data_IF_668581984858
#
_entry.id   IF_668581984858
#
_cell.length_a   1.000
_cell.length_b   1.000
_cell.length_c   1.000
_cell.angle_alpha   90.00
_cell.angle_beta   90.00
_cell.angle_gamma   90.00
#
_symmetry.space_group_name_H-M   'P 1'
#
loop_
_entity.id
_entity.type
_entity.pdbx_description
1 polymer ?
#
# COMPACT_ATOMS: atom_id res chain seq x y z
N UNK A 1 -34.24 -8.97 20.41
CA UNK A 1 -33.46 -9.35 19.38
C UNK A 1 -32.82 -8.05 18.58
N UNK A 2 -31.93 -7.49 18.92
CA UNK A 2 -31.58 -6.44 17.50
C UNK A 2 -30.95 -7.24 16.34
N UNK A 3 -31.78 -6.98 15.56
CA UNK A 3 -31.53 -7.30 13.77
C UNK A 3 -29.97 -7.04 13.68
N UNK A 4 -29.20 -7.85 13.08
CA UNK A 4 -27.95 -7.80 12.58
C UNK A 4 -28.17 -6.70 11.78
N UNK A 5 -27.25 -5.38 11.19
CA UNK A 5 -27.35 -4.94 9.81
C UNK A 5 -26.74 -5.54 8.89
N UNK A 6 -27.58 -5.34 7.60
CA UNK A 6 -26.37 -5.78 6.67
C UNK A 6 -25.16 -5.71 6.63
N UNK A 7 -24.29 -4.36 7.02
CA UNK A 7 -23.11 -4.44 6.47
C UNK A 7 -22.10 -5.65 7.96
N UNK A 8 -23.15 -5.69 9.40
CA UNK A 8 -22.49 -6.38 10.60
C UNK A 8 -22.76 -7.83 9.98
N UNK A 9 -23.81 -8.46 9.26
CA UNK A 9 -24.06 -10.10 8.14
C UNK A 9 -22.92 -10.05 7.09
N UNK A 10 -22.56 -9.26 6.69
CA UNK A 10 -21.29 -8.91 5.64
C UNK A 10 -20.16 -9.27 6.00
N UNK A 11 -19.55 -8.29 6.66
CA UNK A 11 -18.35 -8.04 7.70
C UNK A 11 -18.37 -8.95 8.62
N UNK A 12 -19.06 -9.87 9.40
CA UNK A 12 -19.14 -11.35 10.29
C UNK A 12 -18.77 -12.38 8.96
N UNK A 13 -19.32 -12.09 7.85
CA UNK A 13 -19.69 -13.54 6.94
C UNK A 13 -18.36 -14.20 6.46
N UNK A 14 -18.32 -15.46 6.59
CA UNK A 14 -17.20 -16.18 6.58
C UNK A 14 -16.74 -16.51 5.23
N UNK A 15 -17.49 -15.46 4.39
CA UNK A 15 -17.79 -15.95 2.55
C UNK A 15 -17.07 -14.52 2.21
N UNK A 16 -16.46 -13.32 3.23
CA UNK A 16 -16.56 -12.13 2.37
C UNK A 16 -15.21 -12.81 1.73
N UNK A 17 -14.15 -12.47 2.08
CA UNK A 17 -12.52 -12.85 1.35
C UNK A 17 -13.06 -13.67 0.04
N UNK A 18 -13.34 -14.94 0.34
CA UNK A 18 -13.65 -15.86 -1.09
C UNK A 18 -14.64 -15.34 -2.11
N UNK A 19 -15.80 -14.62 -1.67
CA UNK A 19 -16.49 -13.88 -2.59
C UNK A 19 -15.67 -12.51 -3.19
N UNK A 20 -15.41 -12.29 -2.66
CA UNK A 20 -13.92 -10.78 -3.42
C UNK A 20 -12.74 -11.44 -4.12
N UNK A 21 -11.79 -12.24 -3.61
CA UNK A 21 -11.34 -12.84 -4.36
C UNK A 21 -11.92 -13.57 -5.58
N UNK A 22 -13.02 -13.91 -5.78
CA UNK A 22 -13.82 -14.78 -6.97
C UNK A 22 -14.41 -13.51 -7.88
N UNK A 23 -14.81 -12.38 -7.50
CA UNK A 23 -14.55 -11.21 -7.98
C UNK A 23 -13.72 -10.23 -8.61
N UNK A 24 -12.82 -10.30 -7.96
CA UNK A 24 -11.14 -10.22 -8.10
C UNK A 24 -10.65 -10.62 -9.74
N UNK A 25 -10.86 -12.04 -9.44
CA UNK A 25 -10.34 -12.76 -10.65
C UNK A 25 -10.92 -12.37 -12.00
N UNK A 26 -12.68 -12.64 -11.56
CA UNK A 26 -13.31 -12.16 -12.62
C UNK A 26 -12.81 -11.40 -13.36
N UNK A 27 -12.62 -9.58 -12.86
CA UNK A 27 -12.36 -8.37 -13.20
C UNK A 27 -11.23 -8.26 -13.52
N UNK A 28 -10.50 -9.18 -13.57
CA UNK A 28 -9.13 -9.40 -14.05
C UNK A 28 -8.87 -10.13 -15.19
N UNK A 29 -9.89 -11.04 -15.22
CA UNK A 29 -10.06 -11.82 -16.34
C UNK A 29 -11.09 -11.05 -17.46
N UNK A 30 -12.01 -10.35 -16.88
CA UNK A 30 -12.62 -9.52 -17.88
C UNK A 30 -10.94 -8.26 -18.79
N UNK A 31 -10.35 -7.51 -17.52
CA UNK A 31 -9.88 -6.57 -17.94
C UNK A 31 -8.62 -7.07 -19.06
N UNK A 32 -8.49 -9.00 -18.76
CA UNK A 32 -7.35 -9.46 -19.65
C UNK A 32 -7.95 -9.77 -20.93
N UNK A 33 -8.81 -9.41 -21.42
CA UNK A 33 -9.66 -9.80 -22.44
C UNK A 33 -10.10 -8.38 -23.31
N UNK A 34 -10.62 -7.61 -22.67
CA UNK A 34 -11.16 -6.13 -22.98
C UNK A 34 -9.92 -5.10 -23.31
N UNK A 35 -8.78 -5.67 -22.22
CA UNK A 35 -7.89 -3.91 -22.64
C UNK A 35 -6.39 -4.98 -22.93
N UNK A 36 -6.19 -5.71 -24.45
CA UNK A 36 -4.77 -6.21 -24.39
C UNK A 36 -3.96 -5.47 -24.71
N UNK A 37 -3.74 -3.92 -24.80
CA UNK A 37 -2.22 -3.37 -24.96
C UNK A 37 -2.43 -1.71 -24.19
N UNK A 38 -2.40 -2.42 -22.89
CA UNK A 38 -2.39 -1.00 -21.85
C UNK A 38 -0.80 -1.20 -22.02
N UNK A 39 -0.04 0.06 -22.45
CA UNK A 39 1.06 0.43 -22.56
C UNK A 39 1.31 0.40 -21.19
N UNK A 40 2.75 -0.04 -20.53
CA UNK A 40 3.75 0.24 -19.69
C UNK A 40 3.67 1.45 -19.77
N UNK A 41 3.61 2.12 -18.68
CA UNK A 41 4.32 3.25 -18.72
C UNK A 41 5.71 3.34 -18.52
N UNK A 42 6.78 3.56 -18.96
CA UNK A 42 7.90 3.50 -19.01
C UNK A 42 8.61 3.90 -17.70
N UNK A 43 8.56 3.17 -16.86
CA UNK A 43 9.21 3.71 -15.29
C UNK A 43 10.41 3.54 -15.61
N UNK A 44 10.99 5.18 -15.62
CA UNK A 44 12.39 5.33 -16.42
C UNK A 44 13.48 5.31 -14.85
N UNK A 45 13.48 3.95 -14.43
CA UNK A 45 14.40 3.67 -12.99
C UNK A 45 15.11 2.23 -14.63
N UNK A 46 16.38 2.39 -13.93
CA UNK A 46 17.40 1.36 -15.27
C UNK A 46 17.56 0.17 -13.90
N UNK A 47 17.26 -0.01 -12.84
CA UNK A 47 17.45 -0.94 -11.80
C UNK A 47 16.31 -1.69 -11.88
N UNK A 48 15.21 -1.22 -11.81
CA UNK A 48 13.83 -1.78 -12.70
C UNK A 48 13.34 -2.13 -13.85
N UNK A 49 14.50 -1.68 -14.95
CA UNK A 49 14.00 -2.10 -16.11
C UNK A 49 15.61 -3.71 -16.27
N UNK A 50 16.24 -3.09 -16.08
CA UNK A 50 17.15 -4.52 -15.72
C UNK A 50 17.10 -5.72 -15.14
N UNK A 51 15.76 -5.14 -13.83
CA UNK A 51 15.30 -6.46 -13.12
C UNK A 51 13.69 -7.28 -13.95
N UNK A 52 12.94 -6.41 -14.70
CA UNK A 52 12.30 -7.15 -15.47
C UNK A 52 12.59 -7.60 -16.64
N UNK A 53 13.24 -7.25 -17.52
CA UNK A 53 13.97 -7.71 -18.52
C UNK A 53 14.81 -9.29 -18.45
N UNK A 54 15.06 -9.44 -16.77
CA UNK A 54 15.98 -10.29 -16.53
C UNK A 54 14.75 -11.63 -15.91
N UNK A 55 13.95 -11.02 -15.25
CA UNK A 55 13.13 -11.79 -14.58
C UNK A 55 11.66 -12.01 -14.97
N UNK A 56 11.43 -11.05 -15.98
CA UNK A 56 9.59 -11.28 -16.23
C UNK A 56 9.90 -11.13 -17.48
N UNK A 57 9.13 -12.15 -18.58
CA UNK A 57 8.57 -12.29 -20.10
C UNK A 57 7.55 -11.09 -20.03
N UNK A 58 7.38 -10.41 -21.24
CA UNK A 58 6.53 -9.39 -21.20
C UNK A 58 5.04 -10.24 -20.95
N UNK A 59 4.65 -11.10 -22.01
CA UNK A 59 3.45 -11.90 -21.86
C UNK A 59 3.39 -12.07 -20.21
N UNK A 60 3.96 -12.17 -19.66
CA UNK A 60 3.61 -12.78 -18.02
C UNK A 60 3.72 -11.49 -17.01
N UNK A 61 3.69 -10.28 -17.36
CA UNK A 61 3.66 -9.11 -16.52
C UNK A 61 2.67 -9.37 -15.96
N UNK A 62 1.43 -9.21 -16.33
CA UNK A 62 -0.12 -9.24 -15.29
C UNK A 62 -0.08 -10.04 -14.66
N UNK A 63 0.46 -11.74 -14.97
CA UNK A 63 0.12 -12.96 -13.87
C UNK A 63 1.07 -12.54 -13.08
N UNK A 64 2.63 -12.20 -13.11
CA UNK A 64 3.51 -11.37 -11.78
C UNK A 64 2.91 -10.57 -11.10
N UNK A 65 2.08 -9.46 -11.27
CA UNK A 65 1.55 -8.46 -11.12
C UNK A 65 0.17 -9.56 -10.02
N UNK A 66 -0.45 -10.38 -10.79
CA UNK A 66 -1.22 -11.43 -9.87
C UNK A 66 -0.59 -11.42 -8.79
N UNK A 67 0.07 -12.56 -8.59
CA UNK A 67 1.01 -12.81 -7.49
C UNK A 67 1.16 -12.29 -6.61
N UNK A 68 2.04 -11.07 -6.75
CA UNK A 68 2.37 -10.03 -6.17
C UNK A 68 1.40 -9.35 -5.14
N UNK A 69 -0.05 -9.15 -5.94
CA UNK A 69 -1.01 -8.38 -5.13
C UNK A 69 -1.69 -9.56 -4.27
N UNK A 70 -1.51 -11.23 -4.44
CA UNK A 70 -2.12 -12.23 -3.69
C UNK A 70 -1.17 -12.29 -2.63
N UNK A 71 0.28 -12.14 -2.71
CA UNK A 71 1.07 -12.20 -1.56
C UNK A 71 0.47 -11.03 -0.83
N UNK A 72 0.88 -9.81 -1.18
CA UNK A 72 0.14 -8.80 -0.41
C UNK A 72 -0.88 -8.57 0.66
N UNK A 73 -1.77 -9.22 -0.11
CA UNK A 73 -3.31 -9.62 0.29
C UNK A 73 -2.76 -10.87 1.50
N UNK A 74 -1.98 -12.04 1.13
CA UNK A 74 -2.19 -13.07 2.46
C UNK A 74 -1.16 -12.21 3.14
N UNK A 75 0.31 -11.30 3.30
CA UNK A 75 0.52 -10.22 4.02
C UNK A 75 -0.01 -9.29 5.06
N UNK A 76 -1.42 -8.64 4.67
CA UNK A 76 -2.16 -8.12 4.97
C UNK A 76 -2.85 -8.90 6.40
N UNK A 77 -3.51 -10.56 5.88
CA UNK A 77 -4.30 -11.50 6.31
C UNK A 77 -3.30 -11.40 7.71
N UNK A 78 -1.95 -12.04 7.30
CA UNK A 78 -0.58 -11.71 8.45
C UNK A 78 -0.71 -10.64 9.33
N UNK A 79 -0.57 -9.75 9.14
CA UNK A 79 0.16 -8.75 9.82
C UNK A 79 -1.41 -8.46 10.44
N UNK A 80 -2.84 -7.92 10.08
CA UNK A 80 -4.22 -8.08 11.27
C UNK A 80 -4.07 -9.38 12.08
N UNK A 81 -3.84 -10.73 11.69
CA UNK A 81 -3.60 -11.97 12.66
C UNK A 81 -2.83 -11.53 13.87
N UNK A 82 -1.60 -10.97 13.38
CA UNK A 82 -0.43 -10.64 13.98
C UNK A 82 -0.71 -9.76 15.05
N UNK A 83 -1.20 -8.68 15.12
CA UNK A 83 -1.33 -7.03 15.55
C UNK A 83 -2.77 -7.21 16.14
N UNK A 84 -4.10 -7.36 15.61
CA UNK A 84 -4.85 -7.34 16.10
C UNK A 84 -5.38 -6.48 15.73
N UNK A 85 -5.55 -5.36 14.79
CA UNK A 85 -5.97 -4.20 14.15
C UNK A 85 -7.52 -4.20 13.82
N UNK A 86 -7.70 -5.22 13.54
CA UNK A 86 -9.61 -5.34 13.35
C UNK A 86 -9.94 -6.51 14.15
N UNK A 87 -10.81 -6.44 15.21
CA UNK A 87 -11.21 -7.51 16.23
C UNK A 87 -11.93 -8.79 15.87
N UNK A 88 -11.94 -8.67 14.44
CA UNK A 88 -13.04 -9.42 13.82
C UNK A 88 -12.34 -10.60 13.00
N UNK A 89 -12.75 -12.02 13.33
CA UNK A 89 -12.05 -12.90 12.31
C UNK A 89 -12.07 -12.99 10.87
N UNK A 90 -13.04 -12.11 10.43
CA UNK A 90 -12.80 -11.56 8.95
C UNK A 90 -12.26 -10.80 8.39
N UNK A 91 -11.38 -11.33 7.68
CA UNK A 91 -10.26 -10.38 7.25
C UNK A 91 -10.77 -9.05 5.95
N UNK A 92 -11.49 -8.48 6.58
CA UNK A 92 -12.15 -7.78 5.73
C UNK A 92 -11.52 -6.79 5.48
N UNK A 93 -10.69 -6.21 5.53
CA UNK A 93 -9.33 -5.58 5.19
C UNK A 93 -9.08 -6.21 3.99
N UNK A 94 -8.45 -7.45 4.03
CA UNK A 94 -7.96 -8.14 2.56
C UNK A 94 -9.00 -7.86 1.70
N UNK A 95 -10.43 -8.14 1.85
CA UNK A 95 -11.46 -7.99 1.02
C UNK A 95 -11.51 -6.60 0.60
N UNK A 96 -11.66 -5.77 0.89
CA UNK A 96 -11.82 -4.35 0.60
C UNK A 96 -10.46 -4.11 -0.83
N UNK A 97 -9.32 -4.49 0.29
CA UNK A 97 -7.98 -3.94 -0.23
C UNK A 97 -7.73 -4.72 -2.26
N UNK A 98 -8.60 -6.48 -2.31
CA UNK A 98 -9.08 -7.22 -3.91
C UNK A 98 -9.84 -6.29 -4.16
N UNK A 99 -10.96 -5.98 -3.39
CA UNK A 99 -11.99 -5.04 -4.02
C UNK A 99 -11.69 -3.95 -4.78
N UNK A 100 -10.79 -2.76 -3.98
CA UNK A 100 -10.14 -1.92 -4.59
C UNK A 100 -9.10 -1.97 -5.89
N UNK A 101 -8.31 -2.91 -5.65
CA UNK A 101 -7.50 -3.40 -6.43
C UNK A 101 -8.47 -4.09 -8.05
N UNK A 102 -8.67 -4.34 -7.88
CA UNK A 102 -9.88 -5.12 -9.22
C UNK A 102 -10.48 -4.02 -10.27
N UNK A 103 -11.16 -2.93 -9.17
CA UNK A 103 -11.65 -1.39 -9.97
C UNK A 103 -10.64 -1.12 -10.55
N UNK A 104 -9.54 -1.11 -10.35
CA UNK A 104 -8.29 -0.33 -11.40
C UNK A 104 -7.57 -1.07 -12.03
N UNK A 105 -8.00 -1.11 -13.80
CA UNK A 105 -7.41 -2.13 -14.67
C UNK A 105 -6.08 -1.97 -14.94
N UNK A 106 -5.65 -0.71 -14.84
CA UNK A 106 -4.37 -0.12 -15.16
C UNK A 106 -3.26 -0.43 -14.26
N UNK A 107 -3.59 -0.52 -12.73
CA UNK A 107 -2.99 -0.96 -11.91
C UNK A 107 -2.44 -3.00 -12.08
N UNK A 108 -3.13 -3.63 -13.01
CA UNK A 108 -2.88 -4.71 -13.15
C UNK A 108 -2.03 -5.35 -13.80
N UNK A 109 -1.06 -3.88 -14.54
CA UNK A 109 0.05 -4.54 -15.23
C UNK A 109 1.30 -4.01 -13.78
N UNK A 110 2.48 -4.65 -13.91
CA UNK A 110 3.31 -5.06 -13.11
C UNK A 110 4.35 -3.38 -12.97
N UNK A 111 3.87 -2.63 -11.72
CA UNK A 111 4.91 -1.49 -11.65
C UNK A 111 5.88 -1.77 -10.94
N UNK A 112 7.16 -0.71 -10.78
CA UNK A 112 8.55 -0.87 -9.79
C UNK A 112 7.75 -0.49 -8.29
N UNK A 113 6.60 0.03 -8.11
CA UNK A 113 6.09 0.45 -7.08
C UNK A 113 5.07 -0.40 -6.33
N UNK A 114 4.49 -1.26 -7.12
CA UNK A 114 4.12 -2.60 -6.83
C UNK A 114 5.36 -3.23 -5.93
N UNK A 115 6.25 -3.97 -6.23
CA UNK A 115 7.26 -4.96 -5.79
C UNK A 115 8.04 -3.48 -4.27
N UNK A 116 8.06 -2.64 -4.61
CA UNK A 116 8.09 -1.54 -3.55
C UNK A 116 7.25 -1.75 -2.16
N UNK A 117 5.98 -1.74 -2.70
CA UNK A 117 4.69 -1.69 -1.98
C UNK A 117 4.65 -3.31 -0.89
N UNK A 118 5.21 -4.41 -1.88
CA UNK A 118 5.42 -5.12 -1.20
C UNK A 118 6.39 -5.30 0.00
N UNK A 119 7.70 -4.57 -0.13
CA UNK A 119 8.83 -4.52 0.49
C UNK A 119 8.23 -3.68 1.97
N UNK A 120 7.79 -2.13 1.51
CA UNK A 120 6.91 -1.45 2.60
C UNK A 120 6.24 -1.98 3.30
N UNK A 121 5.27 -2.79 2.84
CA UNK A 121 4.50 -3.88 4.12
C UNK A 121 4.95 -4.69 4.98
N UNK A 122 6.20 -5.47 4.10
CA UNK A 122 6.92 -6.20 5.17
C UNK A 122 8.01 -5.05 6.85
N UNK A 123 8.02 -4.13 5.87
CA UNK A 123 8.90 -2.51 6.80
C UNK A 123 7.51 -2.45 7.84
N UNK A 124 6.35 -2.58 7.40
CA UNK A 124 5.60 -1.81 8.47
C UNK A 124 5.01 -3.10 9.31
N UNK A 125 5.24 -4.45 9.03
CA UNK A 125 4.76 -5.56 9.62
C UNK A 125 5.98 -5.58 11.01
N UNK A 126 7.24 -5.07 10.48
CA UNK A 126 8.41 -4.70 11.69
C UNK A 126 8.62 -3.78 12.29
N UNK A 127 7.86 -2.91 12.30
CA UNK A 127 7.53 -1.39 13.06
C UNK A 127 6.19 -1.68 13.63
N UNK A 128 5.43 -2.22 13.24
CA UNK A 128 4.38 -2.71 14.19
C UNK A 128 4.68 -3.38 15.26
N UNK A 129 5.86 -4.68 14.87
CA UNK A 129 6.34 -5.59 15.58
C UNK A 129 6.65 -4.99 16.84
N UNK A 130 7.35 -3.43 16.59
CA UNK A 130 8.74 -2.51 17.70
C UNK A 130 8.08 -2.29 18.78
N UNK A 131 6.67 -1.89 18.47
CA UNK A 131 5.62 -1.52 19.72
C UNK A 131 6.10 -1.50 21.22
N UNK A 132 6.62 -1.16 21.68
CA UNK A 132 6.75 -1.12 23.38
C UNK A 132 8.08 -2.33 23.66
N UNK A 133 8.48 -2.45 22.63
CA UNK A 133 9.38 -3.90 22.86
C UNK A 133 10.81 -3.43 23.86
N UNK A 134 10.91 -4.04 24.42
CA UNK A 134 12.42 -3.97 25.34
C UNK A 134 13.83 -4.23 24.71
N UNK A 135 13.50 -4.62 23.65
CA UNK A 135 15.02 -4.55 22.40
C UNK A 135 14.59 -4.34 20.77
N UNK A 136 14.20 -3.32 20.47
CA UNK A 136 13.56 -2.84 19.78
C UNK A 136 14.67 -2.62 18.47
N UNK A 137 15.84 -2.81 18.40
CA UNK A 137 17.13 -2.78 17.83
C UNK A 137 17.29 -3.45 16.43
N UNK A 138 16.75 -4.90 16.93
CA UNK A 138 16.30 -5.70 15.38
C UNK A 138 15.18 -5.15 14.58
N UNK A 139 14.00 -5.02 15.07
CA UNK A 139 12.69 -5.07 14.47
C UNK A 139 12.90 -3.68 14.09
N UNK A 140 13.48 -2.64 13.95
CA UNK A 140 13.58 -1.23 13.26
C UNK A 140 14.61 -1.80 12.56
N UNK A 141 16.00 -2.60 12.53
CA UNK A 141 16.43 -2.64 11.64
C UNK A 141 16.23 -3.22 10.62
N UNK A 142 15.48 -4.35 10.59
CA UNK A 142 14.85 -4.86 9.69
C UNK A 142 13.78 -4.60 8.87
N UNK A 143 12.91 -3.29 9.95
CA UNK A 143 12.10 -2.56 8.97
C UNK A 143 12.65 -1.68 8.51
N UNK A 144 13.67 -1.31 8.31
CA UNK A 144 14.40 0.17 7.61
C UNK A 144 15.57 -1.07 6.37
N UNK A 145 15.86 -2.05 6.66
CA UNK A 145 16.20 -2.62 5.64
C UNK A 145 15.09 -3.41 4.56
N UNK A 146 14.25 -3.34 4.85
CA UNK A 146 13.22 -3.71 3.72
C UNK A 146 12.67 -2.36 3.14
N UNK A 147 12.66 -1.31 3.74
CA UNK A 147 12.79 0.49 2.90
C UNK A 147 13.99 0.46 2.10
N UNK A 148 15.30 -0.02 2.28
CA UNK A 148 16.26 0.33 1.44
C UNK A 148 15.91 -0.59 0.41
N UNK A 149 15.62 -1.67 0.94
CA UNK A 149 15.26 -2.51 -0.23
C UNK A 149 14.39 -2.57 -1.24
N UNK A 150 13.31 -2.21 -0.85
CA UNK A 150 12.13 -1.28 -2.02
C UNK A 150 12.69 0.05 -3.10
N UNK A 151 13.94 0.51 -1.74
CA UNK A 151 13.89 1.71 -2.70
C UNK A 151 15.34 1.36 -3.27
N UNK A 152 15.62 1.07 -3.77
CA UNK A 152 16.43 -0.09 -4.94
C UNK A 152 15.88 0.08 -6.17
N UNK A 153 14.28 -0.15 -6.06
CA UNK A 153 13.72 -0.08 -6.94
C UNK A 153 12.67 0.58 -7.08
N UNK A 154 12.40 1.87 -6.16
CA UNK A 154 11.53 2.68 -6.11
C UNK A 154 12.06 3.86 -5.55
N UNK A 155 13.27 4.74 -5.91
CA UNK A 155 14.11 5.54 -5.10
C UNK A 155 13.29 6.40 -4.06
N UNK A 156 11.60 6.71 -4.42
CA UNK A 156 11.64 7.84 -3.39
C UNK A 156 10.34 7.14 -2.05
N UNK A 157 10.79 5.89 -2.54
CA UNK A 157 10.81 5.08 -0.99
C UNK A 157 11.44 5.83 0.44
N UNK A 158 12.66 6.15 0.09
CA UNK A 158 13.50 6.80 0.84
C UNK A 158 12.81 8.17 1.56
N UNK A 159 11.89 8.84 1.22
CA UNK A 159 11.19 9.90 1.54
C UNK A 159 10.24 9.27 2.65
N UNK A 160 9.83 8.23 2.98
CA UNK A 160 9.11 7.71 4.17
C UNK A 160 10.02 7.18 5.17
N UNK A 161 11.37 7.44 5.27
CA UNK A 161 11.78 7.04 6.22
C UNK A 161 11.92 8.24 7.51
N UNK A 162 11.87 9.09 7.38
CA UNK A 162 11.77 10.12 8.32
C UNK A 162 10.12 9.61 9.27
N UNK A 163 9.38 9.45 8.26
CA UNK A 163 7.55 9.09 8.75
C UNK A 163 7.93 7.75 9.24
N UNK A 164 8.67 6.79 9.33
CA UNK A 164 8.50 5.67 10.09
C UNK A 164 9.45 6.48 10.79
N UNK A 165 10.06 7.09 11.33
CA UNK A 165 11.03 7.25 12.74
C UNK A 165 9.73 8.18 13.16
N UNK A 166 8.87 9.18 13.22
CA UNK A 166 7.92 9.32 13.77
C UNK A 166 7.15 7.82 14.38
N UNK A 167 7.04 7.33 13.61
CA UNK A 167 6.05 5.73 14.23
C UNK A 167 6.95 5.15 15.04
N UNK A 168 8.12 5.11 15.25
CA UNK A 168 8.73 3.97 15.83
C UNK A 168 9.34 5.54 17.06
N UNK A 169 9.19 6.52 16.82
CA UNK A 169 8.66 7.45 18.52
C UNK A 169 7.43 7.03 18.84
N UNK A 170 6.44 6.88 18.19
CA UNK A 170 4.83 7.17 18.67
C UNK A 170 4.94 5.98 19.23
N UNK A 171 5.92 4.40 18.46
CA UNK A 171 5.48 3.49 19.39
C UNK A 171 6.12 3.20 20.40
N UNK A 172 6.66 3.79 21.24
CA UNK A 172 8.11 4.07 22.00
C UNK A 172 8.96 2.67 21.92
N UNK A 173 9.48 2.77 20.93
CA UNK A 173 10.50 2.04 20.18
C UNK A 173 12.02 2.30 19.31
N UNK A 174 11.84 3.64 19.46
CA UNK A 174 13.00 4.77 19.07
C UNK A 174 13.74 5.30 20.36
N UNK A 175 14.99 4.12 20.32
CA UNK A 175 16.52 4.43 21.23
C UNK A 175 16.99 5.09 20.29
N UNK A 176 18.30 5.64 21.32
CA UNK A 176 19.61 5.78 20.29
C UNK A 176 20.01 4.45 19.52
N UNK A 177 20.65 3.86 20.38
CA UNK A 177 20.71 2.67 19.68
C UNK A 177 19.85 1.85 18.54
N UNK A 178 18.56 1.71 19.09
CA UNK A 178 17.84 1.43 17.75
C UNK A 178 17.69 2.37 16.43
N UNK A 179 17.83 3.80 16.62
CA UNK A 179 17.79 4.92 15.73
C UNK A 179 19.24 4.78 14.55
N UNK A 180 20.41 4.17 15.24
CA UNK A 180 21.46 4.29 14.74
C UNK A 180 21.24 2.33 13.94
N UNK A 181 20.84 1.33 14.60
CA UNK A 181 20.40 0.30 13.69
C UNK A 181 19.54 0.46 12.76
N UNK A 182 18.40 1.40 12.34
CA UNK A 182 17.68 1.87 11.58
C UNK A 182 18.70 2.43 10.26
N UNK A 183 19.12 3.52 10.86
CA UNK A 183 20.32 4.11 9.90
C UNK A 183 21.31 2.85 9.13
N UNK A 184 21.29 2.19 9.95
CA UNK A 184 22.36 0.50 9.50
C UNK A 184 21.68 -0.11 8.79
N UNK A 185 20.29 -0.34 9.00
CA UNK A 185 19.42 -1.62 8.46
C UNK A 185 19.23 -0.70 6.65
N UNK A 186 18.98 0.33 6.65
CA UNK A 186 18.50 1.14 5.28
C UNK A 186 20.07 1.34 4.59
N UNK A 187 21.08 1.37 4.95
CA UNK A 187 22.09 1.06 4.07
C UNK A 187 22.82 0.14 3.66
N UNK A 188 22.03 -1.46 4.52
CA UNK A 188 22.62 -2.20 4.00
C UNK A 188 22.29 -2.75 2.74
N UNK A 189 21.01 -2.47 1.68
CA UNK A 189 20.91 -2.68 0.52
C UNK A 189 21.91 -1.87 -0.21
N UNK A 190 21.78 -0.67 0.03
CA UNK A 190 22.95 0.23 -0.82
C UNK A 190 24.49 -0.50 -0.54
N UNK A 191 25.17 -0.64 0.24
CA UNK A 191 26.46 -1.30 0.69
C UNK A 191 26.52 -2.39 -0.63
N UNK A 192 25.70 -3.33 -0.66
CA UNK A 192 25.16 -4.41 -1.53
C UNK A 192 25.44 -3.72 -2.63
N UNK A 193 24.60 -2.80 -3.09
CA UNK A 193 24.89 -1.95 -4.44
C UNK A 193 26.07 -1.43 -4.65
N UNK A 194 26.75 -0.75 -3.86
CA UNK A 194 28.06 -0.16 -3.79
C UNK A 194 28.94 -1.49 -4.45
N UNK A 195 29.26 -2.72 -3.52
CA UNK A 195 29.60 -3.68 -3.58
C UNK A 195 29.85 -4.20 -4.93
N UNK A 196 28.69 -4.36 -5.64
CA UNK A 196 28.20 -5.11 -6.56
C UNK A 196 29.10 -3.81 -8.28
N UNK A 197 28.63 -2.39 -7.87
CA UNK A 197 29.12 -1.00 -8.69
C UNK A 197 30.40 -1.10 -9.01
N UNK A 198 31.27 -1.18 -7.74
CA UNK A 198 32.72 -1.43 -7.26
C UNK A 198 33.28 -2.20 -8.64
N UNK A 199 32.65 -3.81 -8.12
CA UNK A 199 32.96 -4.84 -9.06
C UNK A 199 33.21 -5.26 -10.43
N UNK A 200 31.90 -4.13 -11.01
CA UNK A 200 31.76 -4.16 -12.54
C UNK A 200 32.03 -2.80 -13.08
N UNK A 201 32.56 -1.83 -12.29
CA UNK A 201 32.93 -0.86 -12.59
C UNK A 201 31.81 0.01 -13.34
N UNK A 202 30.42 0.02 -12.68
CA UNK A 202 29.19 0.65 -13.35
C UNK A 202 29.19 1.80 -11.61
N UNK A 203 30.05 2.51 -11.40
CA UNK A 203 29.67 2.97 -10.49
C UNK A 203 27.57 4.56 -11.06
N UNK A 204 27.32 4.22 -11.99
CA UNK A 204 26.61 5.47 -12.46
C UNK A 204 25.19 4.65 -11.65
N UNK A 205 24.64 2.88 -11.52
CA UNK A 205 23.93 2.49 -11.18
C UNK A 205 23.97 2.55 -9.74
N UNK A 206 24.95 3.01 -8.97
CA UNK A 206 25.02 3.64 -7.62
C UNK A 206 24.33 5.09 -7.43
N UNK A 207 24.67 5.95 -8.09
CA UNK A 207 24.70 7.37 -8.09
C UNK A 207 23.07 7.36 -8.61
N UNK A 208 22.39 6.51 -8.80
CA UNK A 208 21.34 6.76 -10.20
C UNK A 208 19.84 7.40 -9.12
N UNK A 209 19.44 6.42 -8.48
CA UNK A 209 18.49 6.28 -6.73
C UNK A 209 19.07 7.27 -6.47
N UNK A 210 19.78 8.03 -6.53
CA UNK A 210 20.02 9.21 -5.67
C UNK A 210 20.10 10.54 -6.16
N UNK A 211 20.04 10.29 -7.63
CA UNK A 211 19.72 11.67 -8.31
C UNK A 211 18.33 11.82 -8.71
N UNK A 212 17.84 10.55 -8.66
CA UNK A 212 16.31 10.41 -9.20
C UNK A 212 15.70 10.86 -7.69
N UNK A 213 15.89 10.48 -6.41
CA UNK A 213 15.54 11.70 -5.65
C UNK A 213 15.57 12.56 -5.38
N UNK A 214 16.54 13.72 -6.26
CA UNK A 214 16.64 15.11 -5.91
C UNK A 214 16.32 15.36 -7.00
N UNK A 215 15.92 15.00 -7.80
CA UNK A 215 14.88 15.09 -9.05
C UNK A 215 13.48 15.21 -8.83
N UNK A 216 12.97 16.32 -8.76
CA UNK A 216 11.07 16.64 -9.06
C UNK A 216 11.12 17.06 -9.98
N UNK A 217 9.92 16.21 -11.21
CA UNK A 217 9.60 16.56 -11.65
C UNK A 217 8.57 17.73 -11.65
N UNK A 218 8.21 18.79 -12.50
CA UNK A 218 7.30 19.75 -12.71
C UNK A 218 5.99 19.27 -11.90
N UNK A 219 5.50 20.16 -11.05
CA UNK A 219 3.93 20.01 -10.82
C UNK A 219 3.18 20.13 -11.63
N UNK A 220 2.96 19.44 -12.97
CA UNK A 220 1.82 19.60 -14.15
C UNK A 220 0.38 18.32 -13.12
N UNK A 221 -0.53 18.89 -13.01
CA UNK A 221 -1.46 18.13 -12.67
C UNK A 221 -2.62 17.22 -13.84
N UNK A 222 -1.51 17.26 -14.97
CA UNK A 222 -2.23 16.60 -16.66
C UNK A 222 -2.43 15.00 -15.71
N UNK A 223 -3.66 14.50 -14.87
CA UNK A 223 -4.18 13.37 -14.00
C UNK A 223 -4.87 12.78 -15.36
N UNK A 224 -4.86 11.51 -15.93
CA UNK A 224 -5.46 10.71 -16.65
C UNK A 224 -7.34 11.06 -16.30
N UNK A 225 -8.21 10.70 -16.44
CA UNK A 225 -9.41 11.09 -15.78
C UNK A 225 -9.59 9.83 -15.05
N UNK A 226 -9.32 8.65 -15.07
CA UNK A 226 -9.19 7.25 -14.50
C UNK A 226 -8.13 7.59 -13.25
N UNK A 227 -7.10 8.01 -13.44
CA UNK A 227 -6.12 8.26 -11.92
C UNK A 227 -7.01 9.52 -11.33
N UNK A 228 -8.03 10.91 -11.82
CA UNK A 228 -8.58 11.32 -10.45
C UNK A 228 -9.30 10.75 -9.78
N UNK A 229 -10.20 9.85 -10.96
CA UNK A 229 -11.41 9.28 -10.47
C UNK A 229 -10.83 8.37 -8.85
N UNK A 230 -10.07 7.40 -9.25
CA UNK A 230 -9.39 6.89 -8.59
C UNK A 230 -8.66 7.28 -6.78
N UNK A 231 -8.42 8.08 -7.39
CA UNK A 231 -7.77 9.40 -5.77
C UNK A 231 -8.61 9.78 -5.23
N UNK A 232 -9.47 10.50 -5.92
CA UNK A 232 -10.63 11.20 -5.63
C UNK A 232 -11.66 10.13 -4.70
N UNK A 233 -11.40 8.73 -5.48
CA UNK A 233 -12.19 7.96 -4.27
C UNK A 233 -11.35 7.53 -3.43
N UNK A 234 -10.40 7.24 -3.35
CA UNK A 234 -9.45 6.73 -2.26
C UNK A 234 -9.57 7.74 -1.51
N UNK A 235 -9.54 9.14 -1.53
CA UNK A 235 -9.26 9.85 -0.86
C UNK A 235 -10.83 10.23 0.16
N UNK A 236 -12.18 9.93 -0.33
CA UNK A 236 -12.91 9.93 0.30
C UNK A 236 -13.16 8.80 1.32
N UNK A 237 -12.36 7.83 0.69
CA UNK A 237 -12.79 6.61 1.58
C UNK A 237 -11.78 6.81 3.21
N UNK A 238 -10.36 7.39 2.53
CA UNK A 238 -9.49 8.22 3.86
C UNK A 238 -10.18 8.83 4.84
N UNK A 239 -10.93 10.09 4.23
CA UNK A 239 -11.02 11.45 4.46
C UNK A 239 -12.30 10.36 5.78
N UNK A 240 -13.03 9.54 5.28
CA UNK A 240 -14.03 9.24 6.42
C UNK A 240 -13.85 8.51 6.72
N UNK A 241 -12.90 7.48 6.85
CA UNK A 241 -12.18 6.52 7.74
C UNK A 241 -11.00 6.79 8.95
N UNK A 242 -10.40 7.71 8.56
CA UNK A 242 -9.64 8.76 9.05
C UNK A 242 -10.44 9.38 10.38
N UNK A 243 -11.29 10.19 10.06
CA UNK A 243 -12.32 10.72 10.68
C UNK A 243 -13.08 10.17 11.11
N UNK A 244 -13.50 8.93 10.94
CA UNK A 244 -13.80 7.65 12.17
C UNK A 244 -12.97 7.10 13.12
N UNK A 245 -11.93 6.88 12.56
CA UNK A 245 -10.55 6.47 13.57
C UNK A 245 -10.15 7.52 14.80
N UNK A 246 -10.45 8.84 14.22
CA UNK A 246 -9.70 9.89 15.27
C UNK A 246 -10.87 9.97 16.28
N UNK A 247 -12.07 10.16 15.54
CA UNK A 247 -13.25 10.35 16.62
C UNK A 247 -13.79 8.96 17.70
N UNK A 248 -13.96 7.84 16.95
CA UNK A 248 -14.43 7.05 17.86
C UNK A 248 -12.97 6.07 18.63
N UNK A 249 -11.75 6.36 18.43
CA UNK A 249 -10.50 5.77 18.69
C UNK A 249 -10.64 5.40 20.14
N UNK A 250 -11.37 6.00 21.22
CA UNK A 250 -11.54 5.74 22.65
C UNK A 250 -11.74 4.54 23.10
N UNK A 251 -12.76 4.01 21.94
CA UNK A 251 -13.32 2.18 21.85
C UNK A 251 -12.25 1.40 21.80
N UNK A 252 -10.63 1.73 21.16
CA UNK A 252 -10.06 1.14 20.86
C UNK A 252 -8.68 1.02 21.82
N UNK A 253 -7.97 -0.40 21.83
CA UNK A 253 -6.67 -0.86 22.60
C UNK A 253 -5.87 0.16 22.33
N UNK A 254 -5.05 1.06 23.16
CA UNK A 254 -4.36 2.18 23.55
C UNK A 254 -3.21 1.02 21.80
N UNK A 255 -2.46 0.19 21.97
CA UNK A 255 -1.52 0.03 20.79
C UNK A 255 -2.35 -0.12 19.72
N UNK A 256 -3.99 -0.91 19.01
CA UNK A 256 -4.63 -0.35 18.10
C UNK A 256 -4.82 1.05 17.80
N UNK A 257 -5.21 1.72 18.64
CA UNK A 257 -5.02 2.96 18.69
C UNK A 257 -3.60 4.17 17.87
N UNK A 258 -2.97 3.42 18.65
CA UNK A 258 -1.28 4.20 17.59
C UNK A 258 -1.22 3.29 16.50
N UNK A 259 -1.09 2.02 15.54
CA UNK A 259 -1.47 1.61 14.53
C UNK A 259 -1.60 2.62 13.61
N UNK A 260 -3.61 2.81 14.33
CA UNK A 260 -4.00 3.22 12.91
C UNK A 260 -3.82 4.94 13.59
N UNK A 261 -3.54 5.69 14.33
CA UNK A 261 -2.77 6.97 13.92
C UNK A 261 -1.50 7.10 13.58
N UNK A 262 -0.91 6.09 13.41
CA UNK A 262 0.55 5.94 12.47
C UNK A 262 -0.05 6.18 10.82
N UNK A 263 -1.46 4.82 10.59
CA UNK A 263 -1.48 4.65 9.36
C UNK A 263 -2.38 5.78 8.80
N UNK A 264 -2.79 6.79 9.53
CA UNK A 264 -3.29 7.66 8.96
C UNK A 264 -2.61 9.09 8.69
N UNK A 265 -1.53 8.82 9.39
CA UNK A 265 -0.62 10.16 9.14
C UNK A 265 0.04 9.63 7.92
N UNK A 266 0.47 8.46 7.75
CA UNK A 266 1.58 7.59 6.63
C UNK A 266 0.65 8.10 5.14
N UNK A 267 -0.45 7.57 5.38
CA UNK A 267 -1.51 7.76 4.14
C UNK A 267 -1.37 9.11 3.86
N UNK A 268 -2.04 10.16 4.59
CA UNK A 268 -1.59 11.78 4.75
C UNK A 268 -0.81 12.13 3.51
N UNK A 269 0.45 11.43 4.13
CA UNK A 269 1.65 11.78 3.87
C UNK A 269 2.13 11.34 2.22
N UNK A 270 1.47 10.13 2.13
CA UNK A 270 1.45 9.46 0.43
C UNK A 270 0.58 10.46 -0.75
N UNK A 271 -0.58 10.76 0.25
CA UNK A 271 -1.40 11.76 -0.86
C UNK A 271 -1.06 12.83 -0.98
N UNK A 272 0.19 13.57 0.27
CA UNK A 272 0.28 15.12 -0.36
C UNK A 272 1.73 14.88 -1.31
N UNK A 273 2.47 13.40 -1.06
CA UNK A 273 3.55 13.23 -1.94
C UNK A 273 2.57 13.09 -3.48
N UNK A 274 1.69 12.56 -3.48
CA UNK A 274 0.98 12.35 -5.22
C UNK A 274 0.91 13.80 -5.40
N UNK A 275 0.51 14.57 -5.16
CA UNK A 275 0.05 16.26 -5.17
C UNK A 275 1.38 17.00 -5.57
N UNK A 276 1.96 16.47 -5.03
CA UNK A 276 3.68 16.99 -5.41
C UNK A 276 4.15 16.59 -6.30
N UNK A 277 4.15 15.30 -6.37
CA UNK A 277 4.41 14.89 -7.73
C UNK A 277 3.86 14.05 -8.00
N UNK A 278 2.36 14.35 -9.48
CA UNK A 278 1.87 13.57 -10.35
C UNK A 278 1.93 12.82 -10.69
N UNK A 279 3.31 12.83 -11.21
CA UNK A 279 3.77 12.21 -12.53
C UNK A 279 4.03 10.38 -11.76
N UNK A 280 3.84 10.10 -10.59
CA UNK A 280 4.43 9.26 -9.65
C UNK A 280 2.72 8.80 -8.69
N UNK A 281 1.69 8.67 -9.32
CA UNK A 281 0.75 8.79 -9.00
C UNK A 281 0.27 6.88 -8.76
N UNK A 282 0.48 6.29 -10.10
CA UNK A 282 0.22 4.96 -10.17
C UNK A 282 1.44 4.25 -9.34
N UNK A 283 2.43 4.35 -8.93
CA UNK A 283 3.01 3.70 -8.00
C UNK A 283 2.91 3.92 -6.56
N UNK A 284 3.11 5.23 -6.68
CA UNK A 284 2.32 5.44 -4.74
C UNK A 284 0.90 4.39 -4.72
N UNK A 285 -0.40 4.78 -5.68
CA UNK A 285 -1.47 4.04 -5.43
C UNK A 285 -1.42 2.76 -4.89
N UNK A 286 -0.22 1.71 -5.49
CA UNK A 286 -0.23 0.47 -4.80
C UNK A 286 -0.30 0.97 -2.94
N UNK A 287 0.90 1.94 -2.56
CA UNK A 287 1.15 1.84 -0.96
C UNK A 287 -0.07 2.48 -0.58
N UNK A 288 -1.05 3.69 -0.70
CA UNK A 288 -2.27 3.58 -0.85
C UNK A 288 -3.12 2.91 -0.62
N UNK A 289 -3.52 1.80 -1.18
CA UNK A 289 -4.24 0.68 -1.11
C UNK A 289 -4.36 -0.21 0.03
N UNK A 290 -2.91 0.19 0.57
CA UNK A 290 -2.44 -1.09 1.56
C UNK A 290 -3.15 -0.45 2.75
N UNK A 291 -2.92 1.28 3.08
CA UNK A 291 -3.16 1.71 4.05
C UNK A 291 -4.90 2.24 4.25
N UNK A 292 -5.36 2.26 2.84
CA UNK A 292 -6.80 2.59 3.30
C UNK A 292 -7.51 1.50 2.84
N UNK A 293 -6.97 0.50 3.00
CA UNK A 293 -7.71 -0.99 2.59
C UNK A 293 -8.03 -1.46 4.44
N UNK A 294 -6.79 -1.35 5.02
CA UNK A 294 -6.36 -1.22 6.90
C UNK A 294 -7.69 -0.40 7.37
N UNK A 295 -7.68 1.41 7.11
CA UNK A 295 -8.47 1.89 7.75
C UNK A 295 -9.99 1.75 7.31
N UNK A 296 -10.47 1.73 5.75
CA UNK A 296 -11.64 0.76 5.43
C UNK A 296 -12.04 0.09 6.04
N UNK A 297 -11.43 -1.06 6.25
CA UNK A 297 -11.92 -2.11 6.94
C UNK A 297 -11.78 -2.51 8.43
N UNK A 298 -10.93 -1.54 9.28
CA UNK A 298 -11.49 -0.91 10.51
C UNK A 298 -12.51 -0.31 10.58
N UNK A 299 -13.36 0.82 9.70
CA UNK A 299 -14.47 1.39 9.96
C UNK A 299 -15.51 0.56 9.81
N UNK A 300 -15.72 -0.34 8.29
CA UNK A 300 -16.61 -1.03 8.14
C UNK A 300 -17.48 -2.41 9.27
N UNK A 301 -15.96 -3.01 9.78
CA UNK A 301 -16.12 -3.73 11.11
C UNK A 301 -16.78 -3.20 12.42
N UNK A 302 -15.97 -1.94 13.12
CA UNK A 302 -16.33 -1.63 14.38
C UNK A 302 -17.96 -0.51 14.36
N UNK A 303 -18.03 -0.40 13.33
CA UNK A 303 -19.17 0.71 13.13
C UNK A 303 -20.79 0.13 13.33
N UNK A 304 -22.00 0.20 14.07
CA UNK A 304 -22.79 0.02 13.83
C UNK A 304 -24.10 1.42 14.26
N UNK A 305 -23.58 2.38 13.44
CA UNK A 305 -24.57 3.37 13.08
C UNK A 305 -25.34 3.21 11.81
N UNK A 306 -26.25 4.03 11.90
CA UNK A 306 -27.20 4.18 10.31
C UNK A 306 -26.49 4.95 9.48
N UNK A 307 -25.78 5.64 10.16
CA UNK A 307 -24.26 6.52 8.86
C UNK A 307 -23.21 5.57 8.26
N UNK A 308 -23.02 5.21 8.70
CA UNK A 308 -22.14 4.16 8.24
C UNK A 308 -22.68 2.94 7.57
N UNK A 309 -23.86 2.22 7.57
CA UNK A 309 -24.27 1.53 6.96
C UNK A 309 -24.56 2.27 5.59
N UNK A 310 -25.18 3.09 5.90
CA UNK A 310 -25.13 4.13 4.43
C UNK A 310 -24.15 4.37 3.81
N UNK A 311 -23.14 4.61 4.33
CA UNK A 311 -21.84 4.74 3.78
C UNK A 311 -21.10 3.92 3.28
N UNK A 312 -21.12 2.43 3.65
CA UNK A 312 -21.26 1.32 3.43
C UNK A 312 -21.60 0.73 1.84
N UNK A 313 -22.89 1.42 1.82
CA UNK A 313 -23.42 0.86 0.49
C UNK A 313 -23.26 1.54 -0.37
N UNK A 314 -22.83 2.95 -0.10
CA UNK A 314 -22.97 4.26 -1.12
C UNK A 314 -21.48 3.69 -1.29
N UNK A 315 -20.30 3.27 -0.76
CA UNK A 315 -18.99 3.08 -0.87
C UNK A 315 -18.54 1.85 -1.98
N UNK A 316 -19.84 0.57 -1.67
CA UNK A 316 -19.85 -0.74 -2.30
C UNK A 316 -20.71 -0.21 -3.82
N UNK A 317 -21.46 0.78 -4.07
CA UNK A 317 -22.07 1.11 -5.60
C UNK A 317 -21.06 2.10 -6.28
N UNK A 318 -20.23 3.12 -5.62
CA UNK A 318 -19.41 3.53 -5.72
C UNK A 318 -18.40 2.78 -6.74
N UNK A 319 -17.92 1.50 -5.91
CA UNK A 319 -16.85 0.87 -6.75
C UNK A 319 -17.38 0.13 -8.01
N UNK A 320 -18.54 -0.12 -8.10
CA UNK A 320 -18.86 -0.51 -9.09
C UNK A 320 -19.10 0.53 -10.37
N UNK A 321 -19.49 2.03 -9.70
CA UNK A 321 -19.47 2.93 -10.77
C UNK A 321 -18.03 3.16 -10.88
N UNK A 322 -17.21 3.41 -10.50
CA UNK A 322 -15.54 3.43 -10.61
C UNK A 322 -15.04 2.56 -11.65
N UNK A 323 -15.28 0.95 -11.78
CA UNK A 323 -15.48 0.35 -12.66
C UNK A 323 -15.86 0.09 -13.85
N UNK A 324 -16.58 1.11 -13.84
CA UNK A 324 -17.38 0.82 -15.13
C UNK A 324 -16.65 2.22 -15.62
N UNK A 325 -16.69 3.11 -15.57
CA UNK A 325 -15.66 4.46 -15.25
C UNK A 325 -14.60 4.14 -15.91
N UNK A 326 -13.75 3.59 -15.03
CA UNK A 326 -12.35 3.43 -15.36
C UNK A 326 -12.44 2.31 -16.83
N UNK A 327 -12.75 1.29 -16.42
CA UNK A 327 -13.21 0.56 -18.16
C UNK A 327 -13.38 1.18 -19.38
N UNK A 328 -14.63 2.33 -19.11
CA UNK A 328 -14.38 3.00 -20.35
C UNK A 328 -13.90 3.97 -20.70
N UNK A 329 -12.76 4.77 -19.83
CA UNK A 329 -11.80 5.70 -20.10
C UNK A 329 -10.88 4.74 -20.84
N UNK A 330 -10.17 3.15 -20.21
CA UNK A 330 -9.24 2.67 -21.10
C UNK A 330 -9.40 2.24 -22.22
N UNK A 331 -10.75 2.05 -22.88
CA UNK A 331 -11.42 1.64 -23.86
C UNK A 331 -11.45 2.50 -24.88
#
# INVERSE_FOLDING_TARGET
MRTKRFQNRITAGRFTLPTAILISVSCWILTAVLLPETETQQSGYSLWETFCDFCIPTWANRLFSFILYAVIGYFLIQLNNTFAIIRMRASVQTSVYFLLISVCPSLHMLYAGDLAAASFLVALFFLFKSYQQARPTGSLFHAFVFIGLGSLLFPQLMLFVPIFWIGAYNFQSLQPKSFFASLVGWSVPYWLLLGHALYYGQMELFCQPFRELVTFAPTRFDYQPWELATLGYLLVLFIVSAAHCLIAGYEDKIRTRSYLHFLILLNFCIFVYIGLQPVLSVHLMSFLLIGVSILAGHLFVLTNSRSSNIFFICAFIGLFILLGFNIWTLL
#
